data_IF_079151540061
#
_entry.id   IF_079151540061
#
_cell.length_a   1.000
_cell.length_b   1.000
_cell.length_c   1.000
_cell.angle_alpha   90.00
_cell.angle_beta   90.00
_cell.angle_gamma   90.00
#
_symmetry.space_group_name_H-M   'P 1'
#
loop_
_entity.id
_entity.type
_entity.pdbx_description
1 polymer ?
#
# COMPACT_ATOMS: atom_id res chain seq x y z
N UNK A 1 -11.17 -10.97 -0.88
CA UNK A 1 -10.24 -10.43 -0.03
C UNK A 1 -9.02 -10.22 0.18
N UNK A 2 -8.19 -9.48 0.40
CA UNK A 2 -6.52 -9.59 0.01
C UNK A 2 -6.12 -9.31 1.51
N UNK A 3 -5.23 -9.45 1.91
CA UNK A 3 -4.83 -8.75 3.47
C UNK A 3 -3.28 -8.13 2.66
N UNK A 4 -3.36 -6.90 3.20
CA UNK A 4 -2.06 -6.37 2.95
C UNK A 4 -0.82 -5.97 3.56
N UNK A 5 0.30 -6.28 3.13
CA UNK A 5 0.96 -6.12 4.27
C UNK A 5 2.24 -5.25 4.15
N UNK A 6 2.66 -4.42 4.87
CA UNK A 6 4.08 -3.47 4.15
C UNK A 6 5.48 -4.03 4.69
N UNK A 7 6.03 -3.63 3.36
CA UNK A 7 7.21 -4.27 3.97
C UNK A 7 8.36 -3.27 4.14
N UNK A 8 8.44 -1.74 3.34
CA UNK A 8 8.93 -1.12 3.39
C UNK A 8 8.11 0.45 3.87
N UNK A 9 7.51 0.77 4.46
CA UNK A 9 7.21 2.44 4.60
C UNK A 9 7.70 2.93 6.21
N UNK A 10 8.30 3.64 5.65
CA UNK A 10 8.56 4.99 6.71
C UNK A 10 7.22 5.52 6.91
N UNK A 11 6.43 6.02 8.33
CA UNK A 11 5.59 7.41 8.49
C UNK A 11 6.35 8.35 9.34
N UNK A 12 5.41 9.65 8.68
CA UNK A 12 6.19 10.66 9.56
C UNK A 12 5.33 10.81 10.48
N UNK A 13 5.13 12.07 11.07
CA UNK A 13 4.23 12.22 12.77
C UNK A 13 2.89 12.94 12.12
N UNK A 14 3.16 13.18 10.55
CA UNK A 14 1.53 13.87 10.21
C UNK A 14 1.07 12.63 9.57
N UNK A 15 1.30 11.49 9.45
CA UNK A 15 0.52 9.95 8.72
C UNK A 15 0.94 10.25 7.24
N UNK A 16 1.93 10.84 7.20
CA UNK A 16 2.32 10.83 5.68
C UNK A 16 2.89 9.59 5.35
N UNK A 17 2.90 9.23 4.04
CA UNK A 17 3.54 7.45 3.98
C UNK A 17 4.62 7.96 2.68
N UNK A 18 5.87 7.60 3.08
CA UNK A 18 7.28 7.48 2.52
C UNK A 18 7.66 5.86 1.74
N UNK A 19 7.73 5.54 0.41
CA UNK A 19 8.15 4.59 -0.13
C UNK A 19 9.30 4.26 -0.26
N UNK A 20 10.20 3.38 -0.28
CA UNK A 20 11.52 3.54 -1.06
C UNK A 20 11.34 3.54 -2.75
N UNK A 21 12.22 3.64 -3.55
CA UNK A 21 12.30 3.93 -4.66
C UNK A 21 13.31 3.11 -5.11
N UNK A 22 13.56 1.64 -5.75
CA UNK A 22 14.22 0.59 -6.12
C UNK A 22 15.26 1.58 -7.05
N UNK A 23 16.40 2.33 -6.90
CA UNK A 23 17.75 2.80 -7.22
C UNK A 23 19.11 3.15 -6.46
N UNK A 24 19.98 3.08 -6.97
CA UNK A 24 21.51 3.61 -6.09
C UNK A 24 21.14 5.26 -5.42
N UNK A 25 20.33 5.80 -5.31
CA UNK A 25 19.97 7.04 -4.74
C UNK A 25 19.42 6.85 -3.46
N UNK A 26 18.98 5.83 -2.99
CA UNK A 26 17.93 5.77 -1.56
C UNK A 26 16.67 6.76 -1.50
N UNK A 27 16.10 7.13 -2.49
CA UNK A 27 15.13 7.61 -2.69
C UNK A 27 13.97 7.27 -2.32
N UNK A 28 13.51 8.51 -1.32
CA UNK A 28 11.70 7.89 -0.76
C UNK A 28 10.73 8.96 -1.42
N UNK A 29 9.82 8.39 -2.44
CA UNK A 29 8.64 9.44 -2.78
C UNK A 29 7.26 9.04 -1.51
N UNK A 30 7.51 10.61 -0.96
CA UNK A 30 6.56 11.04 -0.44
C UNK A 30 5.40 10.71 -0.93
N UNK A 31 3.99 10.10 -1.01
CA UNK A 31 2.83 9.92 -0.91
C UNK A 31 1.73 11.20 -0.44
N UNK A 32 1.14 11.78 -1.88
CA UNK A 32 0.09 12.66 -1.48
C UNK A 32 -0.69 12.48 -0.10
N UNK A 33 -1.34 13.22 0.22
CA UNK A 33 -2.59 13.01 1.96
C UNK A 33 -3.52 12.05 1.11
N UNK A 34 -4.12 11.75 0.53
CA UNK A 34 -5.07 10.93 -0.35
C UNK A 34 -4.55 9.13 -0.59
N UNK A 35 -3.29 9.36 -1.08
CA UNK A 35 -2.69 8.00 -1.15
C UNK A 35 -2.38 7.49 0.22
N UNK A 36 -1.84 8.25 1.02
CA UNK A 36 -1.45 8.01 2.52
C UNK A 36 -2.31 7.52 3.11
N UNK A 37 -3.91 8.11 2.88
CA UNK A 37 -4.96 7.65 3.62
C UNK A 37 -4.96 6.31 3.20
N UNK A 38 -5.06 5.96 1.72
CA UNK A 38 -5.65 4.41 1.05
C UNK A 38 -4.68 3.54 1.37
N UNK A 39 -3.16 3.70 1.89
CA UNK A 39 -2.23 2.79 1.80
C UNK A 39 -2.41 2.69 3.27
N UNK A 40 -3.35 3.34 4.73
CA UNK A 40 -3.11 3.15 5.66
C UNK A 40 -4.30 1.99 5.67
N UNK A 41 -5.71 2.54 5.18
CA UNK A 41 -6.79 2.04 5.16
C UNK A 41 -6.62 0.57 5.03
N UNK A 42 -6.05 0.02 3.97
CA UNK A 42 -5.44 -1.42 3.14
C UNK A 42 -4.89 -1.53 4.09
N UNK A 43 -3.88 -1.90 4.98
CA UNK A 43 -3.23 -2.36 6.32
C UNK A 43 -4.14 -2.68 7.19
N UNK A 44 -5.09 -2.12 7.50
CA UNK A 44 -6.15 -2.10 8.74
C UNK A 44 -7.36 -3.34 8.16
N UNK A 45 -7.87 -3.18 7.49
CA UNK A 45 -8.71 -4.09 6.93
C UNK A 45 -8.14 -5.03 6.04
N UNK A 46 -8.87 -5.88 5.07
CA UNK A 46 -8.92 -6.96 4.05
C UNK A 46 -9.44 -6.16 3.55
N UNK A 47 -8.40 -5.92 1.94
CA UNK A 47 -9.47 -4.99 0.96
C UNK A 47 -9.71 -5.83 -0.12
N UNK A 48 -11.66 -5.73 -0.74
CA UNK A 48 -11.52 -6.17 -1.63
C UNK A 48 -11.18 -5.26 -2.98
N UNK A 49 -10.14 -5.59 -3.54
CA UNK A 49 -9.91 -4.99 -5.26
C UNK A 49 -10.89 -4.44 -5.88
N UNK A 50 -12.11 -5.46 -5.93
CA UNK A 50 -13.13 -4.88 -7.21
C UNK A 50 -13.97 -4.02 -6.35
N UNK A 51 -13.83 -3.72 -5.16
CA UNK A 51 -15.63 -3.09 -4.93
C UNK A 51 -14.27 -1.48 -4.62
N UNK A 52 -12.84 -1.41 -4.97
CA UNK A 52 -12.48 0.10 -4.93
C UNK A 52 -12.68 0.65 -6.36
N UNK A 53 -12.86 1.86 -6.32
CA UNK A 53 -12.63 3.21 -7.25
C UNK A 53 -11.31 2.38 -8.09
N UNK A 54 -10.88 2.74 -9.54
CA UNK A 54 -10.31 2.07 -10.54
C UNK A 54 -9.02 2.36 -9.90
N UNK A 55 -8.48 3.87 -9.72
CA UNK A 55 -7.28 5.06 -9.57
C UNK A 55 -6.94 4.61 -8.45
N UNK A 56 -8.19 4.10 -7.23
CA UNK A 56 -7.38 3.39 -5.84
C UNK A 56 -6.74 2.13 -6.07
N UNK A 57 -7.65 1.33 -6.72
CA UNK A 57 -7.36 -0.33 -7.17
C UNK A 57 -5.64 -0.26 -7.84
N UNK A 58 -5.27 0.86 -8.75
CA UNK A 58 -4.61 0.84 -9.94
C UNK A 58 -3.55 1.04 -8.98
N UNK A 59 -3.46 2.28 -7.92
CA UNK A 59 -2.59 2.64 -6.91
C UNK A 59 -2.02 1.19 -6.13
N UNK A 60 -3.14 0.60 -5.49
CA UNK A 60 -2.41 -0.89 -4.47
C UNK A 60 -1.72 -1.31 -5.28
N UNK A 61 -1.90 -1.76 -7.20
CA UNK A 61 -1.16 -3.00 -7.71
C UNK A 61 -0.03 -2.58 -8.18
N UNK A 62 0.31 -1.28 -8.16
CA UNK A 62 1.39 -0.63 -8.82
C UNK A 62 2.52 -0.40 -7.68
N UNK A 63 1.94 -0.55 -6.24
CA UNK A 63 2.98 -0.49 -4.83
C UNK A 63 3.02 -2.23 -4.75
N UNK A 64 2.26 -2.99 -4.93
CA UNK A 64 2.17 -4.24 -4.99
C UNK A 64 3.59 -5.02 -6.50
N UNK A 65 3.20 -4.18 -7.44
CA UNK A 65 4.33 -5.05 -8.47
C UNK A 65 6.03 -3.83 -8.15
N UNK A 66 5.93 -3.23 -7.34
CA UNK A 66 6.96 -2.17 -7.08
C UNK A 66 7.51 -3.06 -5.79
N UNK A 67 6.99 -4.18 -4.98
CA UNK A 67 7.72 -4.78 -4.26
C UNK A 67 7.17 -4.05 -3.11
N UNK A 68 6.68 -3.22 -2.83
CA UNK A 68 6.52 -2.09 -1.53
C UNK A 68 5.35 -2.45 -0.46
N UNK A 69 4.44 -3.31 -1.19
CA UNK A 69 3.02 -4.17 -0.82
C UNK A 69 3.34 -5.29 -1.20
N UNK A 70 3.23 -6.46 0.17
CA UNK A 70 2.63 -7.61 -0.55
C UNK A 70 1.26 -7.91 0.11
N UNK A 71 0.48 -8.45 -1.13
CA UNK A 71 -0.69 -9.39 -1.29
C UNK A 71 -0.96 -10.64 -0.59
N UNK A 72 -1.90 -11.02 0.18
CA UNK A 72 -1.72 -12.92 0.59
C UNK A 72 -3.31 -12.84 0.72
N UNK A 73 -4.18 -13.98 -0.38
CA UNK A 73 -5.75 -14.02 -0.06
C UNK A 73 -5.75 -13.84 1.23
N UNK A 74 -6.60 -13.65 1.69
CA UNK A 74 -7.34 -14.07 3.45
C UNK A 74 -8.14 -15.58 2.76
N UNK A 75 -7.34 -16.21 3.35
CA UNK A 75 -7.93 -17.86 4.18
C UNK A 75 -9.03 -17.71 5.03
N UNK A 76 -10.04 -17.99 4.48
CA UNK A 76 -10.99 -18.22 5.58
C UNK A 76 -10.65 -19.02 6.52
N UNK A 77 -10.38 -19.28 7.55
CA UNK A 77 -10.12 -20.62 8.31
C UNK A 77 -11.10 -20.62 8.70
N UNK A 78 -11.71 -22.82 8.76
CA UNK A 78 -12.50 -22.98 8.75
C UNK A 78 -12.59 -23.32 10.07
#
# INVERSE_FOLDING_TARGET
MLRITPELPYLDQAGHVYVPLAGPAQSCLKLNRRASQIWRDALRDPVDLDALPEADRDFLLDLTSRGVLRTAPVSEGG
#
